data_IF_464109742889
#
_entry.id   IF_464109742889
#
_cell.length_a   1.000
_cell.length_b   1.000
_cell.length_c   1.000
_cell.angle_alpha   90.00
_cell.angle_beta   90.00
_cell.angle_gamma   90.00
#
_symmetry.space_group_name_H-M   'P 1'
#
loop_
_entity.id
_entity.type
_entity.pdbx_description
1 polymer ?
#
# COMPACT_ATOMS: atom_id res chain seq x y z
N UNK A 1 3.50 -22.44 31.42
CA UNK A 1 3.04 -21.13 31.36
C UNK A 1 2.91 -21.22 29.70
N UNK A 2 1.84 -21.33 29.84
CA UNK A 2 1.95 -21.11 27.67
C UNK A 2 1.21 -19.70 27.57
N UNK A 3 2.41 -19.33 26.90
CA UNK A 3 2.23 -17.99 26.12
C UNK A 3 1.03 -17.89 25.38
N UNK A 4 0.31 -16.58 25.78
CA UNK A 4 -0.84 -16.62 24.82
C UNK A 4 -0.79 -16.41 23.18
N UNK A 5 -0.80 -17.27 22.29
CA UNK A 5 -0.96 -17.40 21.02
C UNK A 5 -1.80 -15.55 20.69
N UNK A 6 -1.41 -14.49 20.71
CA UNK A 6 -2.41 -13.70 20.08
C UNK A 6 -3.01 -13.66 19.16
N UNK A 7 -4.24 -13.83 18.92
CA UNK A 7 -4.74 -14.32 17.68
C UNK A 7 -4.55 -13.42 16.69
N UNK A 8 -3.56 -13.73 15.48
CA UNK A 8 -2.89 -13.11 14.56
C UNK A 8 -4.59 -12.74 13.05
N UNK A 9 -5.03 -11.17 14.04
CA UNK A 9 -6.07 -10.89 12.83
C UNK A 9 -5.09 -10.79 11.89
N UNK A 10 -6.43 -11.78 10.24
CA UNK A 10 -5.65 -11.27 9.23
C UNK A 10 -6.28 -10.34 8.62
N UNK A 11 -4.99 -9.46 8.11
CA UNK A 11 -4.75 -7.96 7.60
C UNK A 11 -5.78 -8.17 5.82
N UNK A 12 -6.57 -7.21 6.28
CA UNK A 12 -6.79 -6.94 4.60
C UNK A 12 -6.57 -5.81 3.77
N UNK A 13 -5.75 -6.11 2.48
CA UNK A 13 -5.17 -4.90 1.64
C UNK A 13 -5.82 -4.46 0.64
N UNK A 14 -6.11 -3.36 -0.17
CA UNK A 14 -6.56 -3.11 -1.15
C UNK A 14 -5.76 -1.93 -1.96
N UNK A 15 -5.93 -2.37 -3.59
CA UNK A 15 -5.01 -1.74 -4.20
C UNK A 15 -5.74 -0.78 -4.59
N UNK A 16 -4.61 0.53 -4.38
CA UNK A 16 -4.77 1.59 -5.35
C UNK A 16 -5.21 1.68 -6.29
N UNK A 17 -6.09 2.36 -7.16
CA UNK A 17 -6.43 2.61 -8.51
C UNK A 17 -7.36 4.51 -8.68
N UNK A 18 -6.93 4.46 -10.04
CA UNK A 18 -6.91 5.94 -9.52
C UNK A 18 -8.62 6.12 -10.02
N UNK A 19 -9.42 5.22 -10.47
CA UNK A 19 -11.09 5.39 -10.73
C UNK A 19 -11.27 5.02 -9.06
N UNK A 20 -10.76 4.84 -8.07
CA UNK A 20 -11.41 4.53 -6.63
C UNK A 20 -10.91 5.79 -6.12
N UNK A 21 -10.00 6.71 -6.18
CA UNK A 21 -9.84 7.49 -5.52
C UNK A 21 -10.63 8.12 -4.48
N UNK A 22 -12.32 8.71 -5.39
CA UNK A 22 -12.99 9.23 -3.94
C UNK A 22 -13.92 8.50 -3.15
N UNK A 23 -13.88 7.35 -3.63
CA UNK A 23 -14.22 6.59 -2.96
C UNK A 23 -13.37 6.00 -1.71
N UNK A 24 -12.05 5.84 -1.75
CA UNK A 24 -11.09 5.28 -0.90
C UNK A 24 -11.09 6.36 0.08
N UNK A 25 -11.05 8.14 -0.03
CA UNK A 25 -11.04 8.84 0.32
C UNK A 25 -12.35 8.96 1.69
N UNK A 26 -13.88 8.40 0.80
CA UNK A 26 -14.89 8.31 1.30
C UNK A 26 -14.50 7.49 2.23
N UNK A 27 -14.43 6.53 2.49
CA UNK A 27 -13.92 4.91 3.06
C UNK A 27 -13.44 5.06 4.60
N UNK A 28 -15.03 4.58 5.71
CA UNK A 28 -14.22 4.96 6.54
C UNK A 28 -13.15 4.16 6.86
N UNK A 29 -13.00 4.05 8.51
CA UNK A 29 -11.73 3.44 9.10
C UNK A 29 -12.30 2.29 9.35
N UNK A 30 -11.22 0.60 9.02
CA UNK A 30 -11.78 -0.50 9.76
C UNK A 30 -12.38 -0.89 8.10
N UNK A 31 -12.70 -0.36 6.88
CA UNK A 31 -12.80 -1.06 5.64
C UNK A 31 -11.73 -2.40 5.16
N UNK A 32 -10.23 -1.72 5.53
CA UNK A 32 -8.80 -2.16 5.05
C UNK A 32 -8.35 -2.03 5.75
N UNK A 33 -7.41 -2.70 6.04
CA UNK A 33 -5.85 -1.94 7.10
C UNK A 33 -4.74 -1.09 6.39
N UNK A 34 -4.48 -1.02 4.69
CA UNK A 34 -3.23 -0.78 4.29
C UNK A 34 -3.67 -0.65 2.88
N UNK A 35 -3.24 0.05 1.86
CA UNK A 35 -3.14 0.65 0.73
C UNK A 35 -1.92 -0.31 -0.40
N UNK A 36 -2.73 -1.14 -0.95
CA UNK A 36 -1.12 -1.26 -2.62
C UNK A 36 -1.10 -0.30 -3.12
N UNK A 37 0.25 0.38 -3.36
CA UNK A 37 0.33 1.23 -4.46
C UNK A 37 1.88 0.69 -5.19
N UNK A 38 1.38 0.87 -6.51
CA UNK A 38 2.50 0.12 -7.65
C UNK A 38 3.39 1.77 -8.07
N UNK A 39 4.23 1.82 -7.36
CA UNK A 39 5.10 2.77 -7.57
C UNK A 39 5.20 3.88 -9.14
N UNK A 40 5.35 2.61 -9.69
CA UNK A 40 5.74 3.15 -11.67
C UNK A 40 4.45 3.93 -12.42
N UNK A 41 2.93 3.51 -11.72
CA UNK A 41 1.55 4.37 -11.72
C UNK A 41 1.38 5.34 -11.24
N UNK A 42 2.61 6.02 -10.66
CA UNK A 42 2.65 7.19 -9.67
C UNK A 42 3.85 8.09 -10.02
N UNK A 43 4.76 7.94 -10.54
CA UNK A 43 6.20 8.59 -10.89
C UNK A 43 5.20 9.44 -11.75
N UNK A 44 5.50 10.77 -11.87
CA UNK A 44 5.42 12.24 -12.28
C UNK A 44 3.88 12.47 -12.39
N UNK A 45 2.81 11.93 -11.49
CA UNK A 45 1.68 12.30 -11.46
C UNK A 45 1.69 13.28 -10.04
N UNK A 46 1.47 14.45 -10.53
CA UNK A 46 0.99 15.41 -9.65
C UNK A 46 -0.75 16.36 -9.27
N UNK A 47 -0.85 17.28 -9.21
CA UNK A 47 -1.92 17.94 -9.11
C UNK A 47 -3.15 17.07 -8.04
N UNK A 48 -4.46 17.01 -8.83
CA UNK A 48 -5.53 16.89 -7.92
C UNK A 48 -5.40 14.71 -7.65
N UNK A 49 -4.75 14.35 -8.74
CA UNK A 49 -4.50 13.10 -8.08
C UNK A 49 -2.76 13.07 -7.02
N UNK A 50 -1.70 13.52 -7.53
CA UNK A 50 -1.09 13.84 -6.27
C UNK A 50 -1.57 13.92 -4.84
N UNK A 51 -2.34 15.26 -4.88
CA UNK A 51 -2.89 15.62 -3.75
C UNK A 51 -4.10 14.15 -2.71
N UNK A 52 -4.63 13.66 -3.74
CA UNK A 52 -5.59 12.59 -2.97
C UNK A 52 -4.85 11.24 -2.38
N UNK A 53 -3.86 11.36 -3.12
CA UNK A 53 -2.46 9.40 -2.56
C UNK A 53 -1.59 10.08 -1.62
N UNK A 54 -1.35 11.72 -1.19
CA UNK A 54 -1.10 11.89 -0.27
C UNK A 54 -2.04 12.45 1.07
N UNK A 55 -3.14 12.53 0.67
CA UNK A 55 -4.10 12.61 1.68
C UNK A 55 -4.47 11.09 2.08
N UNK A 56 -4.47 9.44 1.00
CA UNK A 56 -4.72 8.58 1.26
C UNK A 56 -3.41 7.96 2.44
N UNK A 57 -2.31 7.89 2.00
CA UNK A 57 -0.82 8.31 2.43
C UNK A 57 -1.04 8.37 4.12
N UNK A 58 -1.50 9.51 4.04
CA UNK A 58 -1.75 10.42 5.87
C UNK A 58 -2.69 9.40 6.33
N UNK A 59 -3.62 8.75 5.75
CA UNK A 59 -4.76 7.80 6.51
C UNK A 59 -4.57 6.35 6.90
N UNK A 60 -3.47 5.81 5.61
CA UNK A 60 -3.22 4.56 5.96
C UNK A 60 -2.26 4.17 5.36
N UNK A 61 -1.27 2.93 6.02
CA UNK A 61 -0.20 2.26 5.49
C UNK A 61 -0.07 2.04 4.22
N UNK A 62 0.54 2.70 3.51
CA UNK A 62 1.08 2.16 1.94
C UNK A 62 2.32 1.12 1.83
N UNK A 63 2.00 -0.02 1.50
CA UNK A 63 2.52 -0.79 0.44
C UNK A 63 2.79 -0.97 -0.68
N UNK A 64 4.14 -0.59 -0.62
CA UNK A 64 4.69 -0.65 -2.67
C UNK A 64 4.74 -1.51 -2.95
N UNK A 65 4.18 -2.21 -4.28
CA UNK A 65 4.15 -3.42 -5.16
C UNK A 65 4.54 -3.21 -6.27
N UNK A 66 5.77 -3.08 -6.63
CA UNK A 66 6.42 -2.89 -8.24
C UNK A 66 6.50 -4.04 -8.98
N UNK A 67 5.78 -3.89 -10.10
CA UNK A 67 5.88 -5.57 -11.30
C UNK A 67 7.03 -5.66 -11.20
N UNK A 68 8.06 -4.82 -10.78
CA UNK A 68 9.72 -5.29 -11.14
C UNK A 68 10.35 -5.82 -10.09
N UNK A 69 9.27 -6.19 -8.58
CA UNK A 69 9.71 -6.72 -7.55
C UNK A 69 8.90 -8.39 -7.49
N UNK A 70 10.05 -8.69 -8.42
CA UNK A 70 10.08 -10.68 -7.78
C UNK A 70 10.24 -10.98 -6.91
N UNK A 71 9.09 -10.97 -6.00
CA UNK A 71 9.09 -11.55 -4.71
C UNK A 71 9.13 -12.84 -4.75
N UNK A 72 9.45 -13.78 -5.45
CA UNK A 72 9.64 -15.19 -5.81
C UNK A 72 10.78 -15.77 -6.58
N UNK A 73 11.81 -15.22 -6.68
CA UNK A 73 12.85 -15.65 -7.10
C UNK A 73 14.25 -14.82 -6.11
N UNK A 74 15.11 -16.46 -6.09
CA UNK A 74 15.93 -16.02 -4.84
C UNK A 74 17.17 -15.18 -5.60
N UNK A 75 16.67 -14.06 -5.74
CA UNK A 75 17.57 -13.28 -6.21
C UNK A 75 18.06 -12.05 -5.05
N UNK A 76 18.99 -11.62 -4.85
CA UNK A 76 18.99 -10.54 -3.65
C UNK A 76 17.99 -9.21 -3.92
N UNK A 77 17.23 -8.74 -2.89
CA UNK A 77 16.52 -7.46 -3.09
C UNK A 77 17.33 -6.24 -3.68
N UNK A 78 17.81 -5.38 -4.58
CA UNK A 78 18.75 -4.73 -4.66
C UNK A 78 19.03 -3.83 -3.58
N UNK A 79 19.41 -3.09 -2.74
CA UNK A 79 19.36 -2.42 -1.94
C UNK A 79 20.31 -1.40 -2.55
N UNK A 80 19.65 -0.03 -2.93
CA UNK A 80 20.51 1.22 -3.63
C UNK A 80 21.45 1.47 -2.38
N UNK A 81 22.16 1.27 -2.68
CA UNK A 81 23.95 2.11 -2.15
C UNK A 81 24.70 2.88 -2.71
N UNK A 82 24.58 4.33 -2.05
CA UNK A 82 24.87 5.69 -2.13
C UNK A 82 26.19 5.43 -3.52
#
# INVERSE_FOLDING_TARGET
MQTPLTSTKASVGLGLRRGLMKDLQAAPLGDFDFLEVAPENWIGIGGAHGAALRALAERYPLSCHGFFLSLGRPAPVAIGVP
#
